data_IF_129664317377
#
_entry.id   IF_129664317377
#
_cell.length_a   1.000
_cell.length_b   1.000
_cell.length_c   1.000
_cell.angle_alpha   90.00
_cell.angle_beta   90.00
_cell.angle_gamma   90.00
#
_symmetry.space_group_name_H-M   'P 1'
#
loop_
_entity.id
_entity.type
_entity.pdbx_description
1 polymer ?
#
# COMPACT_ATOMS: atom_id res chain seq x y z
N UNK A 1 25.62 -20.39 28.35
CA UNK A 1 24.81 -19.63 27.62
C UNK A 1 24.44 -19.95 25.93
N UNK A 2 25.30 -20.67 25.15
CA UNK A 2 25.26 -20.63 23.81
C UNK A 2 24.16 -21.71 23.48
N UNK A 3 23.30 -22.91 24.31
CA UNK A 3 22.21 -23.32 23.87
C UNK A 3 20.96 -22.76 23.79
N UNK A 4 20.49 -21.77 24.14
CA UNK A 4 19.26 -20.96 24.49
C UNK A 4 19.43 -20.22 23.19
N UNK A 5 20.25 -19.69 22.63
CA UNK A 5 19.93 -18.94 21.56
C UNK A 5 19.23 -18.81 20.22
N UNK A 6 19.49 -20.64 19.56
CA UNK A 6 19.09 -21.64 18.35
C UNK A 6 17.62 -22.15 19.07
N UNK A 7 17.29 -22.07 20.32
CA UNK A 7 15.90 -22.93 20.56
C UNK A 7 14.98 -21.62 20.67
N UNK A 8 15.61 -20.40 20.97
CA UNK A 8 14.26 -19.19 20.92
C UNK A 8 14.42 -19.15 19.68
N UNK A 9 15.59 -18.70 18.77
CA UNK A 9 15.02 -18.60 17.38
C UNK A 9 14.54 -19.19 16.94
N UNK A 10 14.52 -20.64 16.84
CA UNK A 10 13.88 -21.87 16.52
C UNK A 10 11.96 -21.28 16.47
N UNK A 11 12.16 -21.32 18.29
CA UNK A 11 10.68 -21.30 18.93
C UNK A 11 9.89 -19.86 17.96
N UNK A 12 10.73 -18.82 17.85
CA UNK A 12 10.19 -17.51 16.95
C UNK A 12 9.72 -17.67 15.69
N UNK A 13 10.68 -18.63 15.01
CA UNK A 13 10.10 -19.08 13.39
C UNK A 13 9.02 -19.83 14.07
N UNK A 14 8.60 -20.78 14.53
CA UNK A 14 7.62 -21.61 14.41
C UNK A 14 6.27 -20.80 14.70
N UNK A 15 5.97 -20.22 16.03
CA UNK A 15 5.63 -19.13 16.30
C UNK A 15 4.81 -18.01 14.95
N UNK A 16 6.18 -17.92 14.88
CA UNK A 16 5.73 -16.37 13.52
C UNK A 16 5.12 -17.45 12.30
N UNK A 17 5.33 -18.46 11.78
CA UNK A 17 4.61 -19.06 10.67
C UNK A 17 3.57 -19.67 11.40
N UNK A 18 2.91 -20.47 12.45
CA UNK A 18 1.51 -20.52 13.17
C UNK A 18 0.71 -19.54 12.71
N UNK A 19 1.29 -17.82 13.68
CA UNK A 19 0.72 -16.65 13.89
C UNK A 19 0.37 -16.35 12.59
N UNK A 20 1.20 -16.45 11.63
CA UNK A 20 0.84 -15.99 10.02
C UNK A 20 0.13 -16.83 9.33
N UNK A 21 -0.15 -17.75 9.67
CA UNK A 21 -0.94 -18.71 9.16
C UNK A 21 -2.14 -18.81 9.65
N UNK A 22 -2.12 -18.62 11.02
CA UNK A 22 -3.61 -19.02 11.50
C UNK A 22 -4.23 -17.22 11.31
N UNK A 23 -3.52 -16.10 10.88
CA UNK A 23 -3.63 -14.63 10.49
C UNK A 23 -4.69 -14.73 9.12
N UNK A 24 -3.76 -15.23 7.98
CA UNK A 24 -4.00 -15.37 6.71
C UNK A 24 -5.37 -15.99 6.64
N UNK A 25 -5.30 -17.80 7.13
CA UNK A 25 -6.72 -18.20 7.01
C UNK A 25 -7.72 -18.12 7.75
N UNK A 26 -7.54 -17.10 9.11
CA UNK A 26 -9.05 -15.98 9.63
C UNK A 26 -9.18 -14.73 8.83
N UNK A 27 -8.21 -14.55 8.29
CA UNK A 27 -8.56 -13.20 6.80
C UNK A 27 -9.01 -13.69 6.18
N UNK A 28 -8.59 -14.99 5.18
CA UNK A 28 -9.20 -15.30 4.11
C UNK A 28 -10.78 -15.96 4.61
N UNK A 29 -10.90 -16.17 5.60
CA UNK A 29 -12.23 -16.64 5.86
C UNK A 29 -13.10 -15.12 6.33
N UNK A 30 -12.65 -14.53 6.96
CA UNK A 30 -13.33 -13.21 7.19
C UNK A 30 -13.85 -12.27 5.95
N UNK A 31 -12.59 -12.01 5.16
CA UNK A 31 -12.69 -11.36 3.92
C UNK A 31 -14.06 -12.17 2.95
N UNK A 32 -13.81 -13.64 2.97
CA UNK A 32 -14.43 -13.93 2.35
C UNK A 32 -16.25 -13.85 2.76
N UNK A 33 -16.48 -14.24 4.32
CA UNK A 33 -17.71 -13.85 4.75
C UNK A 33 -18.27 -12.98 4.71
N UNK A 34 -17.41 -11.36 4.60
CA UNK A 34 -17.87 -10.42 4.53
C UNK A 34 -17.71 -9.72 3.47
N UNK A 35 -17.33 -10.68 2.31
CA UNK A 35 -17.40 -10.15 0.86
C UNK A 35 -18.92 -8.85 1.16
N UNK A 36 -18.36 -8.16 0.49
CA UNK A 36 -19.62 -7.25 0.89
C UNK A 36 -20.17 -7.37 -0.82
N UNK A 37 -21.67 -7.75 -0.55
CA UNK A 37 -22.30 -7.84 -2.03
C UNK A 37 -22.62 -6.18 -2.56
N UNK A 38 -22.38 -5.61 -1.84
CA UNK A 38 -22.65 -4.26 -2.55
C UNK A 38 -21.66 -3.89 -3.50
N UNK A 39 -22.34 -3.88 -4.70
CA UNK A 39 -21.38 -3.87 -6.05
C UNK A 39 -21.85 -2.25 -6.07
N UNK A 40 -21.76 -1.59 -4.82
CA UNK A 40 -23.26 -0.17 -4.55
C UNK A 40 -22.72 0.54 -2.82
N UNK A 41 -21.28 0.80 -3.00
CA UNK A 41 -20.80 1.93 -1.64
C UNK A 41 -21.25 3.05 -2.51
N UNK A 42 -21.47 3.35 -3.91
CA UNK A 42 -21.53 4.53 -4.28
C UNK A 42 -22.59 4.37 -5.57
N UNK A 43 -23.31 5.15 -5.55
CA UNK A 43 -24.37 5.01 -6.74
C UNK A 43 -23.80 4.94 -7.79
N UNK A 44 -23.22 4.03 -8.52
CA UNK A 44 -22.33 3.73 -9.40
C UNK A 44 -23.33 2.96 -10.71
N UNK A 45 -24.19 2.85 -10.72
CA UNK A 45 -25.17 2.67 -11.86
C UNK A 45 -25.30 3.95 -13.04
N UNK A 46 -24.99 5.25 -12.77
CA UNK A 46 -24.16 6.23 -13.26
C UNK A 46 -22.64 5.18 -14.57
N UNK A 47 -22.39 4.99 -14.22
CA UNK A 47 -21.05 4.13 -14.23
C UNK A 47 -21.18 2.86 -15.17
N UNK A 48 -22.23 1.82 -14.56
CA UNK A 48 -23.17 0.97 -15.62
C UNK A 48 -23.58 1.61 -16.61
N UNK A 49 -24.79 2.35 -16.45
CA UNK A 49 -25.32 2.89 -17.70
C UNK A 49 -24.70 3.64 -18.62
N UNK A 50 -23.35 4.62 -18.15
CA UNK A 50 -22.34 4.72 -19.65
C UNK A 50 -21.66 3.41 -20.23
N UNK A 51 -21.03 2.34 -19.66
CA UNK A 51 -20.70 1.26 -19.87
C UNK A 51 -22.03 1.03 -20.96
N UNK A 52 -22.21 0.65 -21.11
CA UNK A 52 -23.78 0.03 -21.68
C UNK A 52 -23.89 1.01 -22.80
N UNK A 53 -23.78 1.78 -22.83
CA UNK A 53 -23.83 2.82 -23.70
C UNK A 53 -22.89 3.12 -24.74
N UNK A 54 -21.95 3.33 -23.94
CA UNK A 54 -20.15 3.22 -25.15
C UNK A 54 -19.39 1.90 -25.14
N UNK A 55 -18.08 2.69 -25.82
CA UNK A 55 -17.93 1.59 -26.01
C UNK A 55 -16.88 1.25 -24.96
N UNK A 56 -16.25 -0.18 -24.67
CA UNK A 56 -15.55 -0.72 -23.95
C UNK A 56 -14.02 0.11 -23.73
N UNK A 57 -13.36 0.59 -24.81
CA UNK A 57 -12.41 1.28 -24.65
C UNK A 57 -12.42 3.21 -23.82
N UNK A 58 -13.95 3.14 -24.25
CA UNK A 58 -14.26 4.68 -23.44
C UNK A 58 -14.61 4.80 -22.00
N UNK A 59 -15.27 3.61 -21.81
CA UNK A 59 -15.56 2.98 -20.73
C UNK A 59 -14.85 2.62 -19.36
N UNK A 60 -13.48 2.14 -20.27
CA UNK A 60 -12.47 2.23 -19.44
C UNK A 60 -11.65 3.40 -19.15
N UNK A 61 -11.23 4.71 -20.07
CA UNK A 61 -10.57 5.51 -20.15
C UNK A 61 -10.58 6.52 -19.31
N UNK A 62 -12.45 6.76 -19.35
CA UNK A 62 -12.48 7.84 -18.63
C UNK A 62 -12.34 8.35 -17.02
N UNK A 63 -12.37 9.05 -16.45
CA UNK A 63 -12.09 9.56 -14.82
C UNK A 63 -13.52 9.62 -14.42
N UNK A 64 -13.01 8.00 -13.26
CA UNK A 64 -14.04 7.87 -12.20
C UNK A 64 -13.85 8.33 -10.90
N UNK A 65 -14.74 9.67 -10.62
CA UNK A 65 -14.77 10.51 -8.98
C UNK A 65 -13.23 11.11 -9.32
N UNK A 66 -12.59 11.48 -9.96
CA UNK A 66 -11.31 11.95 -10.48
C UNK A 66 -9.99 11.17 -10.31
N UNK A 67 -10.14 9.99 -10.33
CA UNK A 67 -9.26 8.96 -10.48
C UNK A 67 -9.57 8.44 -12.30
N UNK A 68 -8.32 8.29 -12.52
CA UNK A 68 -8.35 7.20 -13.82
C UNK A 68 -7.76 5.75 -13.42
N UNK A 69 -8.52 4.98 -13.36
CA UNK A 69 -8.98 3.88 -13.06
C UNK A 69 -8.75 2.83 -13.98
N UNK A 70 -8.07 2.72 -15.18
CA UNK A 70 -8.02 2.26 -16.66
C UNK A 70 -8.17 0.71 -16.52
N UNK A 71 -7.01 0.26 -15.88
CA UNK A 71 -7.07 -1.26 -15.57
C UNK A 71 -7.81 -2.02 -14.97
N UNK A 72 -8.30 -1.52 -13.69
CA UNK A 72 -9.31 -1.63 -13.28
C UNK A 72 -11.04 -1.89 -13.87
N UNK A 73 -10.82 -0.88 -14.48
CA UNK A 73 -12.50 -0.90 -15.08
C UNK A 73 -12.35 -1.63 -16.41
N UNK A 74 -11.44 -2.57 -16.91
CA UNK A 74 -11.09 -3.44 -17.64
C UNK A 74 -11.59 -4.69 -17.03
N UNK A 75 -11.40 -4.93 -15.75
CA UNK A 75 -11.85 -6.35 -14.87
C UNK A 75 -13.27 -6.00 -15.43
N UNK A 76 -13.49 -4.40 -14.40
CA UNK A 76 -14.87 -4.38 -14.17
C UNK A 76 -15.58 -4.20 -15.01
N UNK A 77 -15.34 -3.91 -16.57
CA UNK A 77 -16.09 -4.36 -17.91
C UNK A 77 -16.43 -5.77 -18.07
N UNK A 78 -15.21 -6.25 -17.99
CA UNK A 78 -15.61 -7.76 -17.80
C UNK A 78 -16.23 -9.04 -16.94
N UNK A 79 -16.22 -8.50 -16.28
CA UNK A 79 -16.97 -8.25 -15.22
C UNK A 79 -18.88 -8.35 -15.78
N UNK A 80 -18.94 -7.04 -15.59
CA UNK A 80 -19.97 -6.53 -16.29
C UNK A 80 -20.65 -7.10 -17.53
N UNK A 81 -20.04 -7.45 -18.36
CA UNK A 81 -20.22 -8.19 -20.13
C UNK A 81 -20.19 -10.02 -19.60
N UNK A 82 -19.37 -10.55 -18.89
CA UNK A 82 -18.91 -12.07 -19.06
C UNK A 82 -19.66 -12.49 -17.90
N UNK A 83 -19.73 -11.75 -16.87
CA UNK A 83 -20.00 -12.42 -15.48
C UNK A 83 -21.23 -11.95 -14.68
N UNK A 84 -22.10 -11.45 -15.90
CA UNK A 84 -23.37 -10.32 -15.33
C UNK A 84 -23.16 -9.88 -13.99
N UNK A 85 -21.94 -8.60 -13.75
CA UNK A 85 -21.73 -7.87 -13.16
C UNK A 85 -21.35 -8.80 -11.24
N UNK A 86 -21.05 -9.96 -11.36
CA UNK A 86 -20.97 -11.02 -10.06
C UNK A 86 -19.93 -10.32 -9.40
N UNK A 87 -20.97 -10.14 -7.89
CA UNK A 87 -19.56 -9.92 -7.39
C UNK A 87 -18.19 -10.43 -6.56
N UNK A 88 -18.70 -12.43 -6.57
CA UNK A 88 -17.66 -12.84 -6.50
C UNK A 88 -16.45 -12.80 -7.75
N UNK A 89 -16.62 -12.80 -9.10
CA UNK A 89 -15.81 -12.56 -9.97
C UNK A 89 -14.65 -11.37 -9.31
N UNK A 90 -15.07 -10.16 -9.13
CA UNK A 90 -13.80 -8.43 -8.64
C UNK A 90 -13.48 -9.56 -7.41
N UNK A 91 -14.35 -9.92 -6.25
CA UNK A 91 -13.42 -10.27 -5.02
C UNK A 91 -12.60 -11.31 -5.41
N UNK A 92 -12.45 -12.50 -6.05
CA UNK A 92 -11.80 -13.54 -6.53
C UNK A 92 -10.19 -12.71 -7.41
N UNK A 93 -10.56 -11.44 -8.22
CA UNK A 93 -9.47 -11.30 -8.84
C UNK A 93 -8.53 -10.25 -8.02
N UNK A 94 -9.75 -9.71 -6.84
CA UNK A 94 -9.06 -8.30 -6.23
C UNK A 94 -8.04 -9.23 -4.69
N UNK A 95 -8.20 -10.49 -4.70
CA UNK A 95 -7.78 -11.10 -3.55
C UNK A 95 -6.81 -12.05 -4.28
N UNK A 96 -6.65 -12.72 -5.64
CA UNK A 96 -5.66 -12.78 -6.38
C UNK A 96 -4.37 -11.54 -6.42
N UNK A 97 -5.06 -10.57 -6.76
CA UNK A 97 -4.02 -9.22 -7.16
C UNK A 97 -3.48 -9.51 -6.00
N UNK A 98 -4.06 -9.49 -4.52
CA UNK A 98 -3.62 -9.16 -3.35
C UNK A 98 -2.23 -10.27 -2.74
N UNK A 99 -2.75 -11.96 -3.31
CA UNK A 99 -1.56 -12.34 -2.98
C UNK A 99 -0.23 -12.79 -4.15
N UNK A 100 -0.66 -11.82 -5.39
CA UNK A 100 0.65 -11.43 -6.43
C UNK A 100 1.26 -10.26 -5.65
N UNK A 101 0.81 -9.48 -4.96
CA UNK A 101 1.67 -8.21 -4.17
C UNK A 101 2.31 -9.06 -3.23
N UNK A 102 1.83 -9.72 -2.52
CA UNK A 102 2.61 -10.14 -1.24
C UNK A 102 3.69 -11.34 -1.57
N UNK A 103 3.13 -12.05 -3.08
CA UNK A 103 4.54 -12.66 -3.56
C UNK A 103 5.83 -11.76 -4.09
N UNK A 104 5.32 -11.13 -4.79
CA UNK A 104 6.49 -9.95 -5.07
C UNK A 104 6.95 -9.17 -4.32
N UNK A 105 6.32 -9.13 -2.99
CA UNK A 105 7.08 -8.04 -1.95
C UNK A 105 8.03 -9.48 -0.83
N UNK A 106 7.91 -10.39 -1.24
CA UNK A 106 8.51 -11.90 -0.47
C UNK A 106 9.48 -12.12 -1.01
N UNK A 107 9.28 -12.37 -2.38
CA UNK A 107 10.55 -12.59 -3.86
C UNK A 107 11.94 -11.94 -3.09
N UNK A 108 12.21 -10.89 -3.25
CA UNK A 108 13.55 -10.13 -2.38
C UNK A 108 14.14 -10.19 -0.78
N UNK A 109 13.02 -10.50 -0.08
CA UNK A 109 13.20 -10.85 1.34
C UNK A 109 13.58 -12.31 1.13
N UNK A 110 13.30 -13.07 0.85
CA UNK A 110 13.35 -14.95 0.56
C UNK A 110 14.37 -14.61 -0.22
N UNK A 111 15.02 -14.07 -1.47
CA UNK A 111 16.24 -14.30 -2.01
C UNK A 111 17.74 -13.17 -1.29
N UNK A 112 17.18 -12.55 -0.32
CA UNK A 112 18.25 -12.12 0.55
C UNK A 112 19.24 -13.30 0.75
N UNK A 113 20.53 -13.21 0.64
CA UNK A 113 21.24 -13.96 1.47
C UNK A 113 21.79 -13.35 2.80
N UNK A 114 22.16 -12.31 3.21
CA UNK A 114 22.11 -11.66 4.22
C UNK A 114 21.66 -11.32 5.53
N UNK A 115 19.95 -11.87 5.96
CA UNK A 115 18.82 -12.04 6.11
C UNK A 115 19.21 -13.85 6.57
N UNK A 116 19.07 -13.75 8.07
CA UNK A 116 18.62 -15.21 8.51
C UNK A 116 17.24 -15.60 8.35
N UNK A 117 16.91 -16.73 8.59
CA UNK A 117 15.98 -17.44 8.90
C UNK A 117 14.71 -16.88 9.46
N UNK A 118 15.18 -16.66 10.41
CA UNK A 118 14.45 -15.91 11.68
C UNK A 118 13.80 -13.94 11.16
N UNK A 119 14.53 -13.50 10.68
CA UNK A 119 14.48 -12.41 9.78
C UNK A 119 13.94 -12.29 8.85
N UNK A 120 13.78 -13.68 7.78
CA UNK A 120 12.72 -13.94 6.75
C UNK A 120 11.24 -14.27 7.11
N UNK A 121 11.28 -15.06 8.36
CA UNK A 121 10.11 -16.06 8.99
C UNK A 121 9.38 -14.85 9.64
N UNK A 122 9.73 -13.69 10.50
CA UNK A 122 9.24 -12.42 10.79
C UNK A 122 8.69 -11.67 9.82
N UNK A 123 9.27 -11.17 8.86
CA UNK A 123 9.28 -10.46 7.48
C UNK A 123 7.75 -10.73 6.75
N UNK A 124 7.74 -12.10 6.77
CA UNK A 124 6.99 -13.12 6.11
C UNK A 124 5.78 -12.43 6.83
N UNK A 125 5.49 -12.68 8.40
CA UNK A 125 4.55 -12.74 9.14
C UNK A 125 4.30 -10.89 9.13
N UNK A 126 4.71 -10.09 9.11
CA UNK A 126 4.57 -8.61 8.74
C UNK A 126 3.88 -8.56 7.13
N UNK A 127 4.49 -8.68 6.36
CA UNK A 127 3.92 -8.41 4.80
C UNK A 127 2.53 -9.35 4.90
N UNK A 128 2.23 -10.56 5.12
CA UNK A 128 0.81 -11.20 5.32
C UNK A 128 0.35 -10.07 6.24
N UNK A 129 0.29 -9.89 7.56
CA UNK A 129 -0.20 -8.65 8.24
C UNK A 129 -0.49 -7.49 8.02
N UNK A 130 0.33 -7.38 7.90
CA UNK A 130 0.34 -5.54 6.70
C UNK A 130 -1.09 -5.98 5.32
N UNK A 131 -0.78 -6.93 4.77
CA UNK A 131 -1.88 -7.04 3.68
C UNK A 131 -3.14 -7.47 3.80
N UNK A 132 -3.49 -8.78 4.99
CA UNK A 132 -4.46 -9.43 5.28
C UNK A 132 -5.13 -8.87 6.55
N UNK A 133 -4.51 -7.66 6.99
CA UNK A 133 -5.16 -7.15 8.27
C UNK A 133 -6.99 -6.92 7.88
N UNK A 134 -7.31 -7.53 8.93
CA UNK A 134 -9.10 -7.45 8.76
C UNK A 134 -9.64 -5.88 9.13
N UNK A 135 -8.55 -4.88 9.94
CA UNK A 135 -9.12 -3.46 9.94
C UNK A 135 -9.05 -2.66 8.52
N UNK A 136 -8.63 -3.18 7.39
CA UNK A 136 -9.30 -2.38 6.06
C UNK A 136 -9.54 -3.38 5.47
N UNK A 137 -10.65 -4.30 6.05
CA UNK A 137 -11.89 -5.23 5.00
C UNK A 137 -12.80 -4.51 4.56
N UNK A 138 -13.14 -3.38 4.48
CA UNK A 138 -13.53 -2.65 3.99
C UNK A 138 -13.45 -1.72 2.63
N UNK A 139 -12.16 -2.04 2.40
CA UNK A 139 -11.44 -2.06 1.14
C UNK A 139 -11.09 -3.30 0.55
N UNK A 140 -10.83 -4.55 1.00
CA UNK A 140 -10.39 -5.72 0.87
C UNK A 140 -11.41 -6.58 0.49
N UNK A 141 -12.46 -6.35 1.42
CA UNK A 141 -13.84 -7.40 0.90
C UNK A 141 -14.57 -7.03 0.03
N UNK A 142 -13.80 -5.81 -0.12
CA UNK A 142 -15.18 -5.01 -2.22
C UNK A 142 -14.35 -5.52 -2.90
N UNK A 143 -14.67 -5.85 -4.17
CA UNK A 143 -13.98 -6.63 -5.37
C UNK A 143 -12.71 -5.42 -5.93
N UNK A 144 -14.08 -4.19 -6.37
CA UNK A 144 -13.69 -2.73 -6.88
C UNK A 144 -12.49 -2.43 -6.38
N UNK A 145 -12.44 -1.96 -5.20
CA UNK A 145 -11.81 -1.44 -4.52
C UNK A 145 -10.27 -2.04 -4.39
N UNK A 146 -10.42 -3.06 -4.09
CA UNK A 146 -9.54 -4.14 -4.02
C UNK A 146 -8.92 -4.66 -5.12
N UNK A 147 -9.36 -4.38 -6.43
CA UNK A 147 -8.92 -4.63 -7.73
C UNK A 147 -8.08 -3.41 -7.38
N UNK A 148 -8.57 -2.32 -7.51
CA UNK A 148 -7.84 -0.97 -7.55
C UNK A 148 -6.83 -0.85 -6.75
N UNK A 149 -6.61 -0.80 -5.92
CA UNK A 149 -5.29 -0.71 -4.52
C UNK A 149 -4.12 -1.81 -4.59
N UNK A 150 -4.99 -3.40 -4.94
CA UNK A 150 -3.76 -4.17 -5.02
C UNK A 150 -3.17 -4.42 -6.15
N UNK A 151 -3.94 -3.67 -7.69
CA UNK A 151 -3.15 -4.02 -8.93
C UNK A 151 -2.52 -2.60 -9.06
N UNK A 152 -2.99 -1.66 -7.83
CA UNK A 152 -1.62 -0.29 -8.66
C UNK A 152 -0.32 -0.87 -7.48
N UNK A 153 -0.68 -1.58 -6.08
CA UNK A 153 0.62 -1.89 -5.61
C UNK A 153 0.93 -3.32 -6.31
N UNK A 154 0.59 -4.13 -6.63
CA UNK A 154 1.07 -5.15 -7.56
C UNK A 154 2.18 -4.49 -8.33
N UNK A 155 1.40 -3.60 -9.55
CA UNK A 155 2.58 -2.85 -10.25
C UNK A 155 3.89 -2.26 -9.60
N UNK A 156 3.38 -1.63 -8.69
CA UNK A 156 4.35 -0.90 -8.05
C UNK A 156 5.54 -2.01 -7.11
N UNK A 157 4.95 -3.10 -6.76
CA UNK A 157 6.15 -4.67 -6.12
C UNK A 157 6.69 -4.90 -7.18
N UNK A 158 6.35 -5.43 -8.26
CA UNK A 158 6.91 -5.56 -9.37
C UNK A 158 8.00 -4.39 -9.95
N UNK A 159 7.94 -3.27 -10.36
CA UNK A 159 8.73 -2.27 -10.34
C UNK A 159 9.91 -2.19 -9.53
N UNK A 160 9.60 -2.03 -8.07
CA UNK A 160 10.44 -2.30 -6.87
C UNK A 160 11.35 -3.48 -7.09
N UNK A 161 10.81 -4.91 -7.35
CA UNK A 161 11.63 -6.08 -7.80
C UNK A 161 12.88 -5.97 -8.74
N UNK A 162 12.42 -5.31 -9.33
CA UNK A 162 13.28 -5.26 -10.82
C UNK A 162 14.01 -4.13 -11.12
N UNK A 163 13.84 -3.26 -10.61
CA UNK A 163 14.64 -1.67 -10.61
C UNK A 163 16.27 -1.38 -10.65
N UNK A 164 16.56 -2.32 -9.80
CA UNK A 164 17.99 -2.84 -9.52
C UNK A 164 18.89 -3.23 -11.04
N UNK A 165 17.80 -3.85 -11.50
CA UNK A 165 18.27 -4.67 -12.70
C UNK A 165 17.94 -4.30 -14.12
N UNK A 166 17.71 -3.08 -14.14
CA UNK A 166 17.48 -1.89 -15.47
C UNK A 166 18.80 -1.58 -15.84
N UNK A 167 19.83 -1.73 -15.13
CA UNK A 167 21.57 -1.21 -15.86
C UNK A 167 21.82 -2.25 -16.43
N UNK A 168 21.37 -3.54 -16.56
CA UNK A 168 21.50 -4.84 -17.14
C UNK A 168 20.73 -4.37 -18.92
N UNK A 169 19.23 -4.12 -18.88
CA UNK A 169 18.55 -4.66 -19.34
C UNK A 169 17.07 -3.44 -20.17
N UNK A 170 17.21 -3.31 -21.13
CA UNK A 170 16.28 -2.73 -21.75
C UNK A 170 14.72 -3.19 -21.58
N UNK A 171 14.84 -4.53 -21.99
CA UNK A 171 13.58 -5.27 -21.74
C UNK A 171 13.13 -5.01 -19.93
N UNK A 172 14.54 -5.52 -19.14
CA UNK A 172 13.74 -4.71 -17.36
C UNK A 172 13.13 -3.65 -17.83
N UNK A 173 13.57 -2.85 -18.46
CA UNK A 173 13.70 -1.21 -18.20
C UNK A 173 12.17 -1.20 -18.85
N UNK A 174 12.07 -1.62 -19.68
CA UNK A 174 10.47 -1.56 -20.68
C UNK A 174 9.25 -1.94 -19.18
N UNK A 175 9.64 -3.27 -18.74
CA UNK A 175 8.76 -3.85 -17.83
C UNK A 175 8.91 -2.99 -17.04
N UNK A 176 9.95 -2.56 -15.92
CA UNK A 176 9.68 -1.24 -14.70
C UNK A 176 8.66 -0.12 -15.49
N UNK A 177 8.66 0.09 -16.70
CA UNK A 177 7.79 1.72 -17.15
C UNK A 177 6.49 1.15 -17.82
N UNK A 178 6.40 -0.34 -18.25
CA UNK A 178 5.06 -0.64 -17.86
C UNK A 178 3.86 -1.13 -16.83
N UNK A 179 5.14 -1.54 -15.81
CA UNK A 179 4.58 -1.50 -14.20
C UNK A 179 3.86 -0.25 -13.64
N UNK A 180 4.92 1.03 -13.94
CA UNK A 180 4.57 2.21 -13.26
C UNK A 180 3.67 3.03 -14.21
N UNK A 181 2.87 2.41 -14.99
CA UNK A 181 1.49 2.61 -15.65
C UNK A 181 0.42 2.03 -15.17
N UNK A 182 0.94 0.55 -15.13
CA UNK A 182 -0.32 0.23 -14.45
C UNK A 182 -0.55 0.40 -12.99
N UNK A 183 0.48 0.68 -12.31
CA UNK A 183 0.28 1.53 -10.99
C UNK A 183 -0.18 2.78 -11.14
N UNK A 184 -0.11 3.58 -11.79
CA UNK A 184 -0.30 4.85 -12.00
C UNK A 184 -2.24 5.19 -12.68
N UNK A 185 -2.19 4.35 -13.31
CA UNK A 185 -3.91 4.08 -13.90
C UNK A 185 -4.79 2.94 -13.39
N UNK A 186 -4.30 2.39 -12.11
CA UNK A 186 -5.42 1.89 -11.36
C UNK A 186 -5.72 2.53 -10.22
N UNK A 187 -4.65 3.28 -9.46
CA UNK A 187 -5.47 4.13 -8.43
C UNK A 187 -4.79 5.57 -8.38
N UNK A 188 -5.71 6.58 -8.20
CA UNK A 188 -4.68 7.91 -7.72
C UNK A 188 -3.26 7.96 -7.25
N UNK A 189 -3.34 7.11 -6.23
CA UNK A 189 -2.20 6.77 -5.17
C UNK A 189 -1.23 5.98 -5.89
N UNK A 190 -1.41 5.49 -7.28
CA UNK A 190 -0.50 4.84 -8.26
C UNK A 190 0.53 5.87 -8.94
N UNK A 191 0.16 7.11 -8.70
CA UNK A 191 1.33 7.84 -8.92
C UNK A 191 2.27 8.09 -8.35
N UNK A 192 2.33 7.90 -7.55
CA UNK A 192 3.77 7.91 -6.09
C UNK A 192 4.48 7.07 -7.04
N UNK A 193 4.20 5.92 -7.91
CA UNK A 193 5.41 5.38 -8.67
C UNK A 193 6.31 5.75 -8.90
N UNK A 194 6.50 7.21 -9.48
CA UNK A 194 7.27 7.64 -10.32
C UNK A 194 8.49 8.56 -9.37
N UNK A 195 7.80 9.50 -8.73
CA UNK A 195 8.46 10.03 -7.44
C UNK A 195 9.72 8.79 -7.32
N UNK A 196 8.94 7.83 -6.29
CA UNK A 196 9.47 6.77 -5.92
C UNK A 196 10.79 6.10 -6.68
N UNK A 197 10.56 5.58 -8.01
CA UNK A 197 11.41 4.89 -8.90
C UNK A 197 12.94 5.78 -9.58
N UNK A 198 12.53 7.37 -9.32
CA UNK A 198 13.49 8.36 -9.26
C UNK A 198 14.64 8.33 -8.35
N UNK A 199 13.60 8.29 -7.03
CA UNK A 199 14.25 8.38 -6.04
C UNK A 199 15.07 7.12 -5.66
N UNK A 200 14.68 6.12 -6.33
CA UNK A 200 15.45 4.76 -5.63
C UNK A 200 16.42 4.19 -6.86
N UNK A 201 16.08 4.89 -8.32
CA UNK A 201 17.29 5.22 -9.70
C UNK A 201 18.36 6.03 -8.93
N UNK A 202 18.18 6.89 -8.28
CA UNK A 202 19.16 7.40 -7.38
C UNK A 202 20.16 7.12 -6.79
N UNK A 203 19.25 6.20 -5.98
CA UNK A 203 19.94 5.77 -4.55
C UNK A 203 20.60 4.55 -5.39
N UNK A 204 20.26 4.00 -6.15
CA UNK A 204 21.02 2.89 -6.38
C UNK A 204 22.00 3.25 -7.75
N UNK A 205 22.23 4.62 -7.89
CA UNK A 205 23.08 4.65 -8.84
C UNK A 205 23.27 4.46 -10.07
N UNK A 206 21.82 4.37 -10.63
CA UNK A 206 21.43 4.15 -12.22
C UNK A 206 21.66 4.58 -13.22
N UNK A 207 22.57 4.51 -14.40
CA UNK A 207 22.70 4.73 -15.19
C UNK A 207 22.10 6.05 -15.53
N UNK A 208 22.33 7.46 -15.99
CA UNK A 208 21.50 8.20 -16.55
C UNK A 208 20.70 8.33 -17.23
N UNK A 209 20.55 7.25 -18.40
CA UNK A 209 19.47 6.88 -19.12
C UNK A 209 18.37 6.89 -18.93
N UNK A 210 18.63 5.71 -17.78
CA UNK A 210 17.41 4.83 -17.20
C UNK A 210 16.89 5.78 -16.42
N UNK A 211 17.27 7.08 -15.65
CA UNK A 211 16.99 8.18 -14.65
C UNK A 211 16.18 9.16 -15.73
N UNK A 212 16.71 9.38 -16.70
CA UNK A 212 15.71 10.26 -17.81
C UNK A 212 14.28 9.47 -18.51
N UNK A 213 14.63 8.04 -18.92
CA UNK A 213 13.45 7.70 -19.17
C UNK A 213 12.32 7.36 -18.10
N UNK A 214 12.88 7.56 -17.01
CA UNK A 214 11.57 6.90 -15.87
C UNK A 214 11.31 8.44 -15.49
N UNK A 215 12.05 9.66 -16.02
CA UNK A 215 11.69 11.38 -15.87
C UNK A 215 10.54 11.25 -16.93
N UNK A 216 10.81 10.85 -18.18
CA UNK A 216 9.87 11.41 -19.82
C UNK A 216 8.59 10.36 -19.27
N UNK A 217 8.63 8.85 -18.78
CA UNK A 217 7.60 7.96 -18.45
C UNK A 217 7.06 8.72 -17.75
N UNK A 218 7.49 9.25 -16.11
CA UNK A 218 6.72 10.07 -15.26
C UNK A 218 6.11 11.32 -15.94
N UNK A 219 6.57 12.32 -16.48
CA UNK A 219 6.09 13.23 -17.26
C UNK A 219 5.12 12.74 -17.94
N UNK A 220 5.07 11.68 -19.20
CA UNK A 220 3.97 11.20 -20.01
C UNK A 220 2.81 10.84 -19.22
N UNK A 221 2.73 9.84 -17.94
CA UNK A 221 1.69 9.52 -17.14
C UNK A 221 0.95 10.83 -16.79
N UNK A 222 1.86 11.85 -15.83
CA UNK A 222 0.79 12.97 -15.61
C UNK A 222 -0.01 13.40 -16.48
N UNK A 223 0.68 14.04 -17.71
CA UNK A 223 -0.27 14.82 -19.25
C UNK A 223 -1.07 13.70 -19.07
N UNK A 224 -1.10 12.32 -19.41
CA UNK A 224 -2.51 11.40 -19.62
C UNK A 224 -3.34 11.83 -18.65
N UNK A 225 -2.72 11.76 -17.65
CA UNK A 225 -3.71 11.63 -16.23
C UNK A 225 -4.66 13.06 -15.92
N UNK A 226 -3.47 13.83 -16.31
CA UNK A 226 -4.31 15.08 -16.33
C UNK A 226 -5.53 15.73 -17.45
N UNK A 227 -4.99 15.13 -18.85
CA UNK A 227 -5.84 15.62 -19.96
C UNK A 227 -6.77 14.15 -20.02
N UNK A 228 -6.76 13.30 -19.33
CA UNK A 228 -7.98 12.38 -19.59
C UNK A 228 -9.08 12.95 -19.30
N UNK A 229 -10.60 13.32 -19.89
CA UNK A 229 -11.92 13.92 -19.14
C UNK A 229 -12.37 13.05 -17.93
N UNK A 230 -13.36 13.86 -17.36
CA UNK A 230 -14.25 12.71 -16.51
C UNK A 230 -15.71 12.47 -16.68
N UNK A 231 -15.90 11.48 -16.60
CA UNK A 231 -17.76 11.03 -16.60
C UNK A 231 -18.09 12.38 -16.41
N UNK A 232 -19.64 12.40 -17.42
CA UNK A 232 -20.59 13.64 -17.12
C UNK A 232 -21.09 13.86 -15.89
N UNK A 233 -20.92 12.38 -15.32
CA UNK A 233 -21.81 12.57 -13.89
C UNK A 233 -20.72 12.41 -12.43
N UNK A 234 -19.70 12.66 -13.15
CA UNK A 234 -19.01 13.19 -11.69
C UNK A 234 -19.06 13.70 -11.28
N UNK A 235 -18.53 13.06 -9.66
CA UNK A 235 -19.34 14.52 -8.77
C UNK A 235 -18.46 15.60 -8.87
N UNK A 236 -18.92 16.72 -8.39
CA UNK A 236 -17.85 18.20 -8.59
C UNK A 236 -16.34 18.01 -8.26
N UNK A 237 -16.04 18.34 -8.90
CA UNK A 237 -14.19 18.50 -8.04
C UNK A 237 -13.88 18.86 -7.07
N UNK A 238 -13.76 18.22 -6.42
CA UNK A 238 -13.05 18.18 -4.57
C UNK A 238 -11.85 18.51 -4.89
N UNK A 239 -11.07 18.05 -6.31
CA UNK A 239 -9.90 19.17 -6.76
C UNK A 239 -9.75 20.42 -7.24
N UNK A 240 -10.01 21.38 -6.01
CA UNK A 240 -9.60 22.41 -6.62
C UNK A 240 -8.32 22.96 -5.73
N UNK A 241 -7.39 22.41 -6.52
CA UNK A 241 -5.96 22.59 -5.61
C UNK A 241 -6.05 24.31 -5.44
N UNK A 242 -6.51 24.48 -3.97
CA UNK A 242 -6.74 25.71 -3.10
C UNK A 242 -5.05 25.52 -2.29
N UNK A 243 -4.54 26.46 -2.42
CA UNK A 243 -3.19 26.73 -1.17
C UNK A 243 -3.88 27.04 0.32
N UNK A 244 -4.60 25.93 0.77
CA UNK A 244 -4.71 25.39 2.02
C UNK A 244 -3.94 25.54 3.36
N UNK A 245 -3.84 26.28 4.29
CA UNK A 245 -2.95 26.02 5.41
C UNK A 245 -1.71 25.11 5.29
N UNK A 246 -0.73 25.10 5.03
CA UNK A 246 0.37 24.12 4.78
C UNK A 246 0.31 23.12 6.13
N UNK A 247 0.09 24.11 7.23
CA UNK A 247 -0.06 23.12 8.35
C UNK A 247 -1.27 21.92 8.80
N UNK A 248 -2.42 22.79 8.22
CA UNK A 248 -3.42 21.44 8.14
C UNK A 248 -3.36 20.42 7.04
N UNK A 249 -2.51 20.68 6.42
CA UNK A 249 -2.05 19.69 4.77
C UNK A 249 -1.21 18.74 6.06
N UNK A 250 -0.07 19.29 6.41
CA UNK A 250 1.02 18.24 7.32
C UNK A 250 0.53 17.48 8.69
N UNK A 251 -0.67 18.34 9.29
CA UNK A 251 -1.61 17.86 10.42
C UNK A 251 -2.51 16.58 9.71
N UNK A 252 -3.30 16.63 8.72
CA UNK A 252 -4.06 15.83 8.00
C UNK A 252 -3.05 14.27 7.23
N UNK A 253 -2.05 15.27 7.07
CA UNK A 253 -1.00 14.00 6.60
C UNK A 253 -0.52 13.34 7.36
N UNK A 254 -0.64 14.24 8.72
CA UNK A 254 0.11 12.56 9.93
C UNK A 254 -1.17 11.78 10.30
N UNK A 255 -1.92 12.72 10.74
CA UNK A 255 -3.48 11.94 11.14
C UNK A 255 -3.84 10.85 9.99
N UNK A 256 -3.46 10.82 8.89
CA UNK A 256 -3.80 9.63 8.07
C UNK A 256 -2.13 8.26 8.21
N UNK A 257 -1.06 9.20 8.62
CA UNK A 257 -0.16 7.89 8.74
C UNK A 257 -0.49 7.25 9.96
N UNK A 258 -0.68 7.92 11.10
CA UNK A 258 -1.10 7.33 12.44
C UNK A 258 -2.04 6.37 12.57
N UNK A 259 -3.28 6.45 11.09
CA UNK A 259 -4.32 6.42 11.36
C UNK A 259 -4.51 4.48 11.59
N UNK A 260 -3.24 3.91 11.38
CA UNK A 260 -3.44 2.36 11.67
C UNK A 260 -3.72 2.07 13.21
N UNK A 261 -3.23 2.49 14.01
CA UNK A 261 -2.87 2.79 15.20
C UNK A 261 -4.26 3.06 15.86
N UNK A 262 -4.75 4.02 15.43
CA UNK A 262 -6.40 4.47 15.88
C UNK A 262 -7.41 3.07 15.83
N UNK A 263 -7.14 2.61 14.25
CA UNK A 263 -8.22 1.66 13.89
C UNK A 263 -7.69 0.27 14.95
N UNK A 264 -6.53 -0.04 14.84
CA UNK A 264 -6.42 -0.99 16.30
C UNK A 264 -7.05 -0.89 17.60
N UNK A 265 -6.79 0.15 18.20
CA UNK A 265 -7.04 0.66 19.86
C UNK A 265 -8.46 0.73 19.31
N UNK A 266 -9.37 0.68 18.43
CA UNK A 266 -10.59 1.18 18.02
C UNK A 266 -11.35 -0.23 18.07
N UNK A 267 -10.80 -1.28 17.36
CA UNK A 267 -11.32 -2.56 17.21
C UNK A 267 -10.80 -3.15 18.38
N UNK A 268 -10.46 -2.93 19.49
CA UNK A 268 -9.97 -3.63 20.83
C UNK A 268 -11.18 -3.16 21.91
N UNK A 269 -11.54 -2.02 21.49
CA UNK A 269 -12.37 -1.36 22.60
C UNK A 269 -14.08 -2.11 22.62
N UNK A 270 -14.26 -2.56 23.40
CA UNK A 270 -16.11 -3.17 23.52
C UNK A 270 -17.14 -2.39 23.97
N UNK A 271 -17.24 -1.13 24.66
CA UNK A 271 -17.79 -0.32 25.45
C UNK A 271 -18.63 1.09 24.57
N UNK A 272 -17.66 1.55 23.78
CA UNK A 272 -17.56 3.14 23.41
C UNK A 272 -17.00 3.07 22.15
N UNK A 273 -17.64 3.48 20.47
CA UNK A 273 -16.54 4.32 20.04
C UNK A 273 -15.91 5.28 20.43
N UNK A 274 -14.57 5.79 19.88
CA UNK A 274 -13.96 6.81 20.82
C UNK A 274 -14.98 8.16 20.52
N UNK A 275 -16.16 8.56 21.99
CA UNK A 275 -16.35 9.23 22.31
C UNK A 275 -16.27 10.90 21.87
N UNK A 276 -14.76 11.12 21.86
CA UNK A 276 -14.13 12.17 21.64
C UNK A 276 -13.78 11.88 20.30
N UNK A 277 -13.83 12.78 19.55
CA UNK A 277 -13.16 13.19 18.31
C UNK A 277 -11.58 13.52 18.26
N UNK A 278 -11.67 14.60 19.55
CA UNK A 278 -10.63 15.44 19.41
C UNK A 278 -9.28 14.54 19.99
N UNK A 279 -9.50 13.34 21.10
CA UNK A 279 -8.66 12.09 22.04
C UNK A 279 -8.46 11.64 20.42
N UNK A 280 -9.27 11.21 19.51
CA UNK A 280 -8.87 10.17 18.45
C UNK A 280 -7.88 10.72 17.20
N UNK A 281 -8.20 12.10 17.23
CA UNK A 281 -7.51 12.92 16.15
C UNK A 281 -5.81 13.54 16.93
N UNK A 282 -5.98 13.24 18.09
CA UNK A 282 -4.38 13.42 18.77
C UNK A 282 -3.53 12.21 18.69
N UNK A 283 -3.89 11.10 19.54
CA UNK A 283 -3.73 9.69 19.05
C UNK A 283 -3.04 9.49 17.39
N UNK A 284 -4.27 9.44 16.61
CA UNK A 284 -3.19 9.71 15.05
C UNK A 284 -2.30 10.57 14.47
N UNK A 285 -2.06 11.56 15.10
CA UNK A 285 -1.55 13.11 15.06
C UNK A 285 -0.11 12.72 15.52
N UNK A 286 0.22 12.05 16.57
CA UNK A 286 1.38 11.76 17.70
C UNK A 286 1.97 10.50 16.92
N UNK A 287 1.18 9.41 16.96
CA UNK A 287 1.27 8.16 16.21
C UNK A 287 1.78 8.57 14.74
N UNK A 288 1.51 9.13 14.03
CA UNK A 288 1.87 9.66 12.88
C UNK A 288 2.96 10.65 12.54
N UNK A 289 3.16 11.23 13.54
CA UNK A 289 4.17 11.85 13.53
C UNK A 289 5.28 10.99 13.96
N UNK A 290 5.37 9.98 15.01
CA UNK A 290 6.53 9.35 15.45
C UNK A 290 6.90 8.40 14.31
N UNK A 291 5.73 7.74 13.16
CA UNK A 291 6.19 6.94 12.07
C UNK A 291 6.93 7.88 10.89
N UNK A 292 6.45 8.97 10.71
CA UNK A 292 7.61 10.03 10.21
C UNK A 292 8.46 10.43 10.40
N UNK A 293 8.65 10.64 11.56
CA UNK A 293 9.97 10.81 12.51
C UNK A 293 11.12 9.88 11.92
N UNK A 294 10.84 8.44 12.16
CA UNK A 294 11.21 6.55 12.04
C UNK A 294 11.83 6.70 10.54
N UNK A 295 10.55 7.18 9.76
CA UNK A 295 10.81 7.32 8.43
C UNK A 295 11.71 8.01 7.79
N UNK A 296 12.16 9.37 8.31
CA UNK A 296 13.17 10.72 8.07
C UNK A 296 14.36 9.79 8.00
N UNK A 297 14.49 8.90 9.24
CA UNK A 297 15.80 8.00 9.78
C UNK A 297 16.14 7.04 8.79
N UNK A 298 15.62 6.64 8.25
CA UNK A 298 15.92 5.26 7.21
C UNK A 298 15.98 5.64 6.26
N UNK A 299 15.20 6.97 5.93
CA UNK A 299 14.95 7.45 4.11
C UNK A 299 16.60 8.47 3.99
N UNK A 300 16.78 9.54 4.94
CA UNK A 300 17.10 10.71 4.76
C UNK A 300 18.95 10.07 4.86
N UNK A 301 19.19 9.14 5.40
CA UNK A 301 20.49 8.73 5.37
C UNK A 301 21.01 7.94 4.18
N UNK A 302 19.87 7.53 3.34
CA UNK A 302 20.50 6.48 2.62
C UNK A 302 20.31 7.60 0.89
N UNK A 303 19.38 8.56 0.62
CA UNK A 303 19.56 9.82 0.07
C UNK A 303 20.94 10.09 -0.48
N UNK A 304 21.07 10.55 1.28
CA UNK A 304 22.89 11.08 1.33
C UNK A 304 23.79 10.36 0.71
N UNK A 305 23.83 9.60 1.19
CA UNK A 305 24.60 7.90 0.84
C UNK A 305 24.60 7.06 -0.68
N UNK A 306 23.79 6.79 -1.05
CA UNK A 306 23.41 6.57 -2.23
C UNK A 306 23.62 5.07 -2.25
N UNK A 307 23.49 4.58 -1.55
CA UNK A 307 24.13 3.04 -0.88
C UNK A 307 23.06 2.76 -0.40
N UNK A 308 21.80 2.23 -1.47
CA UNK A 308 20.73 1.27 -1.15
C UNK A 308 21.29 -0.29 -1.87
N UNK A 309 21.18 -1.09 -0.17
CA UNK A 309 21.34 -2.59 -0.76
C UNK A 309 20.41 -3.31 -1.30
N UNK A 310 20.29 -4.46 -2.16
CA UNK A 310 19.21 -5.05 -2.68
C UNK A 310 18.77 -6.01 -1.24
N UNK A 311 17.62 -6.57 -1.72
CA UNK A 311 17.05 -7.75 -0.43
C UNK A 311 15.77 -7.18 0.34
N UNK A 312 15.67 -7.16 1.59
CA UNK A 312 14.92 -7.01 3.23
C UNK A 312 14.50 -5.48 2.38
N UNK A 313 15.91 -4.72 3.36
CA UNK A 313 16.19 -3.23 2.99
C UNK A 313 15.59 -2.38 1.64
N UNK A 314 15.92 -2.79 0.59
CA UNK A 314 15.05 -2.54 -0.96
C UNK A 314 13.85 -2.17 -0.63
N UNK A 315 13.19 -3.46 -0.44
CA UNK A 315 11.94 -3.60 -0.78
C UNK A 315 10.94 -2.85 0.73
N UNK A 316 11.87 -3.02 1.89
CA UNK A 316 11.49 -1.86 2.96
C UNK A 316 11.26 -0.63 2.44
N UNK A 317 12.77 -0.28 2.00
CA UNK A 317 12.58 1.30 1.58
C UNK A 317 11.52 1.63 0.65
N UNK A 318 11.64 1.09 -0.34
CA UNK A 318 10.83 1.26 -2.04
C UNK A 318 9.44 1.54 -1.09
N UNK A 319 8.75 0.21 -0.36
CA UNK A 319 7.82 -0.21 0.09
C UNK A 319 7.00 1.50 1.01
N UNK A 320 8.24 2.27 1.49
CA UNK A 320 8.23 3.28 2.75
C UNK A 320 7.62 4.27 1.55
N UNK A 321 9.18 4.35 0.91
CA UNK A 321 8.81 5.65 -0.14
C UNK A 321 7.69 6.09 -0.73
N UNK A 322 7.32 4.53 -1.44
CA UNK A 322 5.84 4.96 -1.95
C UNK A 322 4.77 4.80 -1.34
N UNK A 323 4.36 4.80 -0.52
CA UNK A 323 3.44 5.04 0.66
C UNK A 323 3.36 6.15 1.15
N UNK A 324 4.90 7.29 1.61
CA UNK A 324 5.07 8.42 1.66
C UNK A 324 4.42 9.30 0.76
N UNK A 325 4.97 9.33 -0.59
CA UNK A 325 4.44 10.22 -1.98
C UNK A 325 2.67 9.77 -2.11
N UNK A 326 2.12 8.53 -2.13
CA UNK A 326 0.96 8.23 -2.26
C UNK A 326 -0.01 9.03 -1.39
N UNK A 327 0.25 8.66 0.44
CA UNK A 327 -0.25 9.44 1.28
C UNK A 327 -0.13 11.10 1.22
N UNK A 328 0.98 11.74 0.30
CA UNK A 328 1.42 12.97 0.24
C UNK A 328 0.19 12.96 -0.81
N UNK A 329 -0.05 12.89 -1.87
CA UNK A 329 -1.04 12.90 -2.52
C UNK A 329 -2.50 12.42 -2.10
N UNK A 330 -2.75 12.12 -1.62
CA UNK A 330 -4.18 11.79 -1.12
C UNK A 330 -4.33 13.42 0.05
N UNK A 331 -3.40 13.64 0.93
CA UNK A 331 -3.22 15.02 1.45
C UNK A 331 -3.47 16.24 0.91
N UNK A 332 -2.64 15.95 0.17
CA UNK A 332 -2.26 17.34 -1.07
C UNK A 332 -4.06 17.37 -2.00
N UNK A 333 -4.23 16.36 -2.30
CA UNK A 333 -5.35 15.83 -3.60
C UNK A 333 -6.78 16.27 -2.83
N UNK A 334 -7.16 16.37 -1.06
CA UNK A 334 -8.53 16.09 -0.72
C UNK A 334 -8.17 17.34 0.42
N UNK A 335 -7.42 19.04 0.07
CA UNK A 335 -6.91 19.74 1.36
C UNK A 335 -8.55 20.52 1.67
N UNK A 336 -9.83 20.15 0.62
CA UNK A 336 -11.17 20.78 0.96
C UNK A 336 -12.09 19.63 1.16
N UNK A 337 -11.62 18.81 1.32
CA UNK A 337 -12.41 17.22 1.82
C UNK A 337 -12.00 16.69 2.58
N UNK A 338 -11.15 17.40 3.09
CA UNK A 338 -10.64 16.60 3.95
C UNK A 338 -11.46 17.01 6.21
N UNK A 339 -12.30 18.03 5.80
CA UNK A 339 -12.97 18.62 6.52
C UNK A 339 -14.26 17.23 7.24
N UNK A 340 -14.42 16.22 6.02
CA UNK A 340 -15.54 15.25 5.88
C UNK A 340 -15.13 13.72 6.55
N UNK A 341 -13.92 13.37 6.09
CA UNK A 341 -13.30 12.36 6.85
C UNK A 341 -12.13 12.00 6.84
N UNK A 342 -11.14 12.50 7.49
CA UNK A 342 -10.06 12.20 7.44
C UNK A 342 -9.81 11.09 8.19
N UNK A 343 -10.43 10.05 8.64
CA UNK A 343 -10.42 8.83 8.72
C UNK A 343 -10.79 7.74 7.75
N UNK A 344 -11.48 8.13 6.66
CA UNK A 344 -12.52 7.18 6.05
C UNK A 344 -11.49 5.84 5.63
N UNK A 345 -12.24 4.82 5.79
CA UNK A 345 -11.26 3.46 6.18
C UNK A 345 -10.29 3.07 4.74
N UNK A 346 -11.11 3.57 3.23
CA UNK A 346 -10.25 3.51 2.17
C UNK A 346 -8.93 4.24 2.24
N UNK A 347 -8.33 4.87 2.80
CA UNK A 347 -6.62 5.49 2.90
C UNK A 347 -5.86 4.47 3.92
N UNK A 348 -6.48 3.44 4.83
CA UNK A 348 -5.90 2.10 5.64
C UNK A 348 -4.85 1.92 4.58
N UNK A 349 -5.42 1.40 3.39
CA UNK A 349 -4.46 0.65 2.30
C UNK A 349 -3.15 0.99 2.78
N UNK A 350 -2.64 2.37 2.38
CA UNK A 350 -1.52 2.86 2.00
C UNK A 350 -0.69 3.13 3.37
N UNK A 351 -1.62 3.66 4.41
CA UNK A 351 -1.52 4.19 6.06
C UNK A 351 -0.68 2.25 6.64
N UNK A 352 -1.59 1.59 6.50
CA UNK A 352 -1.07 0.10 7.03
C UNK A 352 0.46 -0.53 5.92
N UNK A 353 0.28 -0.30 4.97
CA UNK A 353 1.90 -0.49 4.27
C UNK A 353 2.67 0.51 4.63
N UNK A 354 3.11 1.31 4.87
CA UNK A 354 3.66 2.53 5.65
C UNK A 354 4.22 2.15 6.55
N UNK A 355 3.35 1.73 7.91
CA UNK A 355 3.89 0.64 8.94
C UNK A 355 4.79 -0.73 8.90
N UNK A 356 4.09 -1.42 7.87
CA UNK A 356 4.52 -2.31 7.15
C UNK A 356 6.27 -2.78 7.27
N UNK A 357 6.28 -1.35 5.79
CA UNK A 357 7.74 -0.79 5.16
C UNK A 357 8.58 -0.74 6.68
N UNK A 358 8.26 -0.08 7.89
CA UNK A 358 8.88 0.56 9.00
C UNK A 358 9.29 -0.58 9.43
N UNK A 359 8.33 -1.76 10.04
CA UNK A 359 8.79 -2.68 10.79
C UNK A 359 9.78 -3.76 10.00
N UNK A 360 9.30 -3.91 8.68
CA UNK A 360 10.36 -4.44 7.77
C UNK A 360 11.72 -4.14 8.04
N UNK A 361 11.80 -2.45 7.99
CA UNK A 361 13.62 -2.12 8.05
C UNK A 361 13.85 -1.99 9.49
N UNK A 362 13.24 -2.22 10.44
CA UNK A 362 13.47 -2.17 11.87
C UNK A 362 14.39 -3.75 11.69
N UNK A 363 13.25 -4.67 11.23
CA UNK A 363 13.49 -6.35 11.27
C UNK A 363 15.26 -6.08 10.57
N UNK A 364 15.41 -5.71 9.46
CA UNK A 364 16.59 -5.52 8.47
C UNK A 364 17.79 -5.04 9.90
N UNK A 365 17.08 -3.84 10.30
CA UNK A 365 18.69 -3.02 11.47
C UNK A 365 18.80 -4.43 12.71
N UNK A 366 18.01 -4.88 13.40
CA UNK A 366 17.63 -5.90 14.09
C UNK A 366 19.02 -7.18 14.19
N UNK A 367 18.63 -7.15 12.51
CA UNK A 367 19.91 -8.78 12.39
C UNK A 367 21.60 -8.17 12.48
N UNK A 368 21.29 -7.08 12.57
CA UNK A 368 23.06 -6.34 12.95
C UNK A 368 23.23 -6.26 14.63
N UNK A 369 22.22 -6.31 14.97
CA UNK A 369 22.10 -5.83 16.73
C UNK A 369 22.20 -7.42 17.51
N UNK A 370 23.15 -7.38 18.89
CA UNK A 370 23.61 -8.48 19.16
C UNK A 370 22.05 -8.91 19.80
N UNK A 371 22.11 -9.04 21.62
CA UNK A 371 21.15 -9.30 22.45
C UNK A 371 19.63 -8.23 22.58
N UNK A 372 20.32 -6.61 22.00
CA UNK A 372 19.04 -5.84 21.76
C UNK A 372 18.30 -5.78 20.72
N UNK A 373 18.33 -7.15 20.02
CA UNK A 373 17.42 -7.49 18.73
C UNK A 373 16.25 -7.86 19.67
N UNK A 374 16.07 -8.34 20.27
CA UNK A 374 15.16 -9.46 21.03
C UNK A 374 13.43 -7.99 20.89
N UNK A 375 13.79 -7.17 21.15
CA UNK A 375 12.14 -6.89 21.53
C UNK A 375 11.72 -5.89 20.17
N UNK A 376 12.94 -5.61 19.71
CA UNK A 376 12.02 -5.51 17.58
C UNK A 376 11.78 -6.40 16.97
N UNK A 377 12.35 -7.81 17.40
CA UNK A 377 11.77 -9.17 17.07
C UNK A 377 10.68 -9.77 17.30
N UNK A 378 10.20 -9.04 18.55
CA UNK A 378 8.86 -9.70 19.38
C UNK A 378 7.45 -8.66 18.50
N UNK A 379 8.69 -7.09 18.50
CA UNK A 379 7.31 -6.04 17.98
C UNK A 379 6.58 -6.79 16.94
N UNK A 380 6.98 -7.20 15.83
CA UNK A 380 5.78 -8.47 14.74
C UNK A 380 4.73 -9.27 15.81
N UNK A 381 5.03 -9.88 16.49
CA UNK A 381 3.92 -10.77 17.54
C UNK A 381 2.90 -9.86 17.99
N UNK A 382 3.47 -8.84 18.77
CA UNK A 382 2.56 -8.16 19.59
C UNK A 382 1.85 -7.17 18.60
N UNK A 383 2.20 -6.90 16.97
CA UNK A 383 1.25 -6.22 16.29
C UNK A 383 0.48 -7.05 15.35
N UNK A 384 0.80 -8.39 14.97
CA UNK A 384 -0.59 -9.40 14.62
C UNK A 384 -1.64 -10.04 15.61
N UNK A 385 -0.80 -9.55 16.93
CA UNK A 385 -1.88 -9.56 18.26
C UNK A 385 -3.09 -8.72 18.33
N UNK A 386 -2.47 -7.55 17.77
CA UNK A 386 -3.19 -6.38 18.80
C UNK A 386 -3.82 -6.37 16.82
N UNK A 387 -3.09 -6.30 15.54
CA UNK A 387 -4.17 -6.20 14.43
C UNK A 387 -5.26 -7.44 14.37
N UNK A 388 -5.31 -8.55 14.99
CA UNK A 388 -6.34 -9.63 15.00
C UNK A 388 -7.30 -8.25 15.66
N UNK A 389 -8.58 -8.21 14.97
CA UNK A 389 -9.76 -7.32 15.92
C UNK A 389 -10.14 -8.29 16.79
N UNK A 390 -10.77 -7.63 18.00
CA UNK A 390 -11.60 -8.51 19.23
C UNK A 390 -12.85 -8.62 18.38
N UNK A 391 -13.45 -10.06 18.22
CA UNK A 391 -14.38 -10.47 17.71
C UNK A 391 -15.72 -9.89 19.31
#
# INVERSE_FOLDING_TARGET
>A
MPRFAPLAERAVQIFAILIGGVFLLSAGVYLYLGRVTSFMGGDFWSVYAFAWNHTWFQSALLKQAGHVTFFPNLIGLANLRFFHGDVQMLFFVGLGLLFITVSLLLIPIWRDKTMGLTGKTLSTLVVVTGNFWMGRASITANGEFNCENSLAMSGAALAFLLIAKTRCSWTTTAIVVCAGFVASFSFGGGLAIWPTLLLLAWCLRLPWRTIVLLGISALAAALVYEMVPALPFSWPKASAFSPGNPISALTNFCRLVGSPVLYTIAAWRTEKPLADLEQSFAIALWTGLAGLVLAGIFVIRRILRRDLKTGLESTGLSLLVFNLFALMLIAVGRLKSFDLEPFAPRYLFWSSLFWTSLILLAIERAEHLQWRRWPILLLPFAIAIFAWPAH
#
